data_IF_766033242444
#
_entry.id   IF_766033242444
#
_cell.length_a   1.000
_cell.length_b   1.000
_cell.length_c   1.000
_cell.angle_alpha   90.00
_cell.angle_beta   90.00
_cell.angle_gamma   90.00
#
_symmetry.space_group_name_H-M   'P 1'
#
loop_
_entity.id
_entity.type
_entity.pdbx_description
1 polymer ?
#
# COMPACT_ATOMS: atom_id res chain seq x y z
N UNK A 1 -23.58 63.54 10.71
CA UNK A 1 -24.04 62.33 10.23
C UNK A 1 -23.23 61.17 10.82
N UNK A 2 -24.02 60.38 11.56
CA UNK A 2 -23.78 59.37 12.23
C UNK A 2 -22.91 57.97 11.54
N UNK A 3 -21.77 57.15 12.60
CA UNK A 3 -21.70 56.07 11.68
C UNK A 3 -22.50 55.02 12.63
N UNK A 4 -22.65 54.08 11.84
CA UNK A 4 -23.74 53.04 12.52
C UNK A 4 -23.39 51.71 12.00
N UNK A 5 -22.33 50.77 13.08
CA UNK A 5 -21.34 49.79 13.10
C UNK A 5 -23.05 48.70 13.18
N UNK A 6 -23.35 47.97 12.51
CA UNK A 6 -24.28 46.33 12.57
C UNK A 6 -23.42 45.12 12.67
N UNK A 7 -23.81 44.90 14.06
CA UNK A 7 -23.55 43.13 14.94
C UNK A 7 -24.96 42.97 15.24
N UNK A 8 -24.52 40.95 14.44
CA UNK A 8 -25.54 40.27 14.59
C UNK A 8 -25.74 39.58 15.98
N UNK A 9 -26.97 39.37 16.73
CA UNK A 9 -26.96 38.42 17.86
C UNK A 9 -27.05 36.94 17.55
N UNK A 10 -26.13 36.05 17.45
CA UNK A 10 -26.58 34.59 18.06
C UNK A 10 -26.76 34.69 18.95
N UNK A 11 -28.10 33.87 19.70
CA UNK A 11 -28.52 33.31 20.79
C UNK A 11 -28.18 32.16 21.43
N UNK A 12 -27.54 31.98 22.60
CA UNK A 12 -27.46 30.67 23.54
C UNK A 12 -28.58 30.08 23.95
N UNK A 13 -28.32 28.65 23.86
CA UNK A 13 -29.10 28.18 24.45
C UNK A 13 -28.52 27.66 25.99
N UNK A 14 -29.91 27.77 27.19
CA UNK A 14 -29.73 27.06 28.52
C UNK A 14 -29.77 25.97 28.72
N UNK A 15 -29.42 25.77 29.71
CA UNK A 15 -29.33 24.12 30.16
C UNK A 15 -30.56 24.04 31.35
N UNK A 16 -31.69 23.17 31.56
CA UNK A 16 -32.62 23.25 33.02
C UNK A 16 -32.30 22.04 33.43
N UNK A 17 -31.88 21.74 35.09
CA UNK A 17 -32.15 20.76 35.75
C UNK A 17 -33.35 20.25 36.35
N UNK A 18 -33.55 19.15 36.13
CA UNK A 18 -34.59 17.91 36.92
C UNK A 18 -34.07 17.05 37.63
N UNK A 19 -34.28 17.09 39.16
CA UNK A 19 -34.46 16.23 40.31
C UNK A 19 -35.48 15.27 40.53
N UNK A 20 -35.93 13.92 40.39
CA UNK A 20 -36.09 12.83 41.56
C UNK A 20 -36.09 11.61 41.10
N UNK A 21 -36.16 10.95 42.08
CA UNK A 21 -35.74 9.16 42.01
C UNK A 21 -37.08 8.68 42.15
N UNK A 22 -36.95 7.37 41.68
CA UNK A 22 -38.25 5.98 41.89
C UNK A 22 -37.15 5.03 41.94
N UNK A 23 -37.61 3.61 42.33
CA UNK A 23 -36.92 2.44 43.09
C UNK A 23 -36.69 1.17 42.05
N UNK A 24 -35.85 0.51 41.60
CA UNK A 24 -35.54 -0.81 41.51
C UNK A 24 -36.87 -1.88 40.57
N UNK A 25 -35.97 -3.07 40.24
CA UNK A 25 -34.70 -3.33 40.08
C UNK A 25 -33.97 -3.81 39.08
N UNK A 26 -32.34 -4.71 38.92
CA UNK A 26 -32.00 -4.50 38.23
C UNK A 26 -32.07 -6.51 37.28
N UNK A 27 -31.68 -6.31 36.02
CA UNK A 27 -31.62 -7.98 35.32
C UNK A 27 -29.98 -7.95 35.35
N UNK A 28 -29.41 -8.70 35.65
CA UNK A 28 -27.83 -8.86 35.88
C UNK A 28 -27.29 -8.96 34.29
N UNK A 29 -25.93 -8.52 33.83
CA UNK A 29 -25.79 -8.63 32.37
C UNK A 29 -25.60 -10.16 32.34
N UNK A 30 -26.09 -11.20 31.55
CA UNK A 30 -26.01 -11.95 30.81
C UNK A 30 -24.10 -12.06 30.40
N UNK A 31 -23.16 -11.93 30.79
CA UNK A 31 -21.73 -12.24 29.95
C UNK A 31 -21.69 -13.41 28.91
N UNK A 32 -22.36 -12.79 28.06
CA UNK A 32 -21.65 -13.81 26.91
C UNK A 32 -20.16 -14.11 26.73
N UNK A 33 -19.70 -15.37 27.27
CA UNK A 33 -18.52 -15.50 27.36
C UNK A 33 -18.48 -15.79 25.76
N UNK A 34 -17.83 -15.38 25.04
CA UNK A 34 -17.48 -16.05 23.71
C UNK A 34 -16.39 -16.65 23.85
N UNK A 35 -16.47 -17.81 23.76
CA UNK A 35 -15.68 -18.95 23.46
C UNK A 35 -15.33 -19.04 21.68
N UNK A 36 -14.22 -17.88 21.70
CA UNK A 36 -13.63 -17.76 20.50
C UNK A 36 -12.58 -18.96 20.70
N UNK A 37 -13.24 -20.52 20.30
CA UNK A 37 -12.19 -21.42 20.07
C UNK A 37 -10.91 -20.76 19.04
N UNK A 38 -10.00 -20.77 19.96
CA UNK A 38 -8.46 -20.48 19.10
C UNK A 38 -8.57 -21.65 18.01
N UNK A 39 -9.07 -20.92 16.85
CA UNK A 39 -9.00 -21.80 15.61
C UNK A 39 -7.68 -21.62 15.50
N UNK A 40 -6.94 -23.11 15.10
CA UNK A 40 -5.28 -23.85 15.08
C UNK A 40 -5.41 -22.78 14.11
N UNK A 41 -4.39 -22.04 14.83
CA UNK A 41 -2.83 -21.27 13.71
C UNK A 41 -2.98 -21.10 12.17
N UNK A 42 -3.36 -20.17 11.71
CA UNK A 42 -3.47 -19.55 10.16
C UNK A 42 -2.34 -20.22 9.81
N UNK A 43 -2.04 -21.59 8.78
CA UNK A 43 -0.68 -21.92 8.39
C UNK A 43 -0.53 -20.50 7.77
N UNK A 44 0.56 -19.47 8.43
CA UNK A 44 1.42 -18.85 7.76
C UNK A 44 2.48 -19.09 7.54
N UNK A 45 2.63 -20.74 6.41
CA UNK A 45 3.57 -20.80 5.47
C UNK A 45 4.46 -20.07 5.18
N UNK A 46 5.10 -19.47 6.35
CA UNK A 46 6.12 -18.63 6.54
C UNK A 46 7.45 -19.22 5.74
N UNK A 47 7.43 -19.66 4.67
CA UNK A 47 8.38 -19.90 3.47
C UNK A 47 9.97 -20.05 4.09
N UNK A 48 10.56 -20.33 5.27
CA UNK A 48 12.20 -19.74 5.79
C UNK A 48 12.33 -21.03 5.30
N UNK A 49 13.56 -20.78 4.00
CA UNK A 49 14.67 -21.63 3.66
C UNK A 49 15.73 -21.44 4.37
N UNK A 50 15.91 -22.31 5.58
CA UNK A 50 17.06 -22.72 6.42
C UNK A 50 18.13 -22.51 5.51
N UNK A 51 18.87 -21.31 5.94
CA UNK A 51 20.11 -21.18 5.25
C UNK A 51 21.03 -22.33 6.10
N UNK A 52 21.08 -23.85 5.99
CA UNK A 52 22.07 -24.64 6.34
C UNK A 52 23.88 -24.45 6.10
N UNK A 53 24.07 -24.04 6.69
CA UNK A 53 25.48 -23.45 7.00
C UNK A 53 26.74 -25.01 6.20
N UNK A 54 27.64 -24.26 5.49
CA UNK A 54 28.38 -25.38 5.09
C UNK A 54 28.62 -26.55 3.92
N UNK A 55 29.20 -25.71 2.49
CA UNK A 55 29.17 -26.87 2.08
C UNK A 55 28.92 -26.55 0.23
N UNK A 56 30.00 -25.56 -0.05
CA UNK A 56 30.26 -25.51 -1.44
C UNK A 56 28.40 -25.09 -2.52
N UNK A 57 29.00 -23.48 -3.34
CA UNK A 57 28.03 -23.30 -3.73
C UNK A 57 27.75 -23.67 -4.80
N UNK A 58 26.90 -24.88 -4.71
CA UNK A 58 25.88 -25.77 -5.56
C UNK A 58 24.70 -24.80 -6.15
N UNK A 59 24.36 -24.50 -7.20
CA UNK A 59 23.03 -24.14 -7.39
C UNK A 59 22.26 -24.84 -7.15
N UNK A 60 21.15 -24.35 -6.23
CA UNK A 60 20.00 -25.44 -6.11
C UNK A 60 19.35 -25.28 -7.11
N UNK A 61 18.64 -26.18 -7.46
CA UNK A 61 17.58 -26.45 -8.58
C UNK A 61 16.09 -26.10 -7.45
N UNK A 62 15.23 -25.68 -8.51
CA UNK A 62 13.97 -26.11 -7.89
C UNK A 62 13.58 -27.38 -7.09
N UNK A 63 13.98 -28.35 -8.29
CA UNK A 63 13.88 -30.05 -8.08
C UNK A 63 14.30 -30.45 -6.58
N UNK A 64 15.35 -29.81 -6.32
CA UNK A 64 16.61 -30.35 -5.35
C UNK A 64 15.47 -30.25 -3.85
N UNK A 65 14.43 -28.50 -3.91
CA UNK A 65 13.74 -27.94 -2.83
C UNK A 65 12.40 -28.41 -2.81
N UNK A 66 11.72 -28.93 -4.16
CA UNK A 66 10.45 -28.65 -4.20
C UNK A 66 10.23 -29.69 -5.52
N UNK A 67 10.40 -30.93 -6.13
CA UNK A 67 10.23 -32.07 -7.37
C UNK A 67 8.46 -31.84 -7.84
N UNK A 68 8.15 -31.53 -7.07
CA UNK A 68 6.50 -31.05 -7.40
C UNK A 68 5.91 -30.05 -7.74
N UNK A 69 6.40 -28.88 -8.02
CA UNK A 69 6.68 -27.43 -7.77
C UNK A 69 6.46 -27.30 -9.83
N UNK A 70 4.87 -26.52 -9.76
CA UNK A 70 4.94 -26.43 -11.70
C UNK A 70 4.21 -25.15 -11.31
N UNK A 71 3.71 -24.54 -13.04
CA UNK A 71 3.77 -23.09 -12.99
C UNK A 71 4.36 -22.30 -12.34
N UNK A 72 3.66 -21.21 -11.84
CA UNK A 72 3.98 -19.75 -10.80
C UNK A 72 4.70 -20.33 -9.80
N UNK A 73 4.55 -21.28 -8.85
CA UNK A 73 4.98 -21.66 -8.07
C UNK A 73 6.35 -21.93 -8.27
N UNK A 74 7.03 -23.11 -9.46
CA UNK A 74 7.82 -23.16 -9.68
C UNK A 74 9.05 -21.84 -9.93
N UNK A 75 8.15 -21.33 -11.08
CA UNK A 75 8.53 -19.78 -11.75
C UNK A 75 9.26 -18.88 -10.13
N UNK A 76 8.26 -18.45 -9.38
CA UNK A 76 8.44 -17.93 -7.77
C UNK A 76 10.22 -18.47 -7.57
N UNK A 77 10.14 -20.22 -7.01
CA UNK A 77 10.98 -20.45 -6.00
C UNK A 77 12.11 -20.58 -7.15
N UNK A 78 12.40 -20.46 -8.33
CA UNK A 78 13.21 -20.47 -8.84
C UNK A 78 14.21 -19.49 -9.20
N UNK A 79 13.23 -17.99 -9.18
CA UNK A 79 13.34 -16.16 -8.92
C UNK A 79 14.13 -16.31 -7.52
N UNK A 80 13.71 -16.71 -6.56
CA UNK A 80 14.36 -16.46 -5.31
C UNK A 80 15.05 -17.25 -5.13
N UNK A 81 15.37 -18.62 -5.66
CA UNK A 81 16.83 -18.90 -5.65
C UNK A 81 18.11 -18.46 -5.91
N UNK A 82 17.85 -17.93 -6.76
CA UNK A 82 18.69 -16.88 -7.36
C UNK A 82 18.72 -15.62 -7.36
N UNK A 83 17.81 -15.29 -5.88
CA UNK A 83 18.23 -14.25 -5.05
C UNK A 83 17.51 -13.04 -5.82
N UNK A 84 16.66 -13.58 -6.50
CA UNK A 84 15.86 -12.08 -7.51
C UNK A 84 14.24 -12.43 -6.90
N UNK A 85 13.55 -11.44 -7.13
CA UNK A 85 12.02 -11.15 -6.75
C UNK A 85 11.76 -11.06 -8.76
N UNK A 86 10.19 -11.70 -8.93
CA UNK A 86 10.14 -11.78 -10.52
C UNK A 86 9.42 -10.61 -11.31
N UNK A 87 9.14 -9.73 -9.95
CA UNK A 87 7.60 -8.28 -10.06
C UNK A 87 8.94 -6.99 -8.91
N UNK A 88 10.16 -7.15 -8.52
CA UNK A 88 10.54 -6.25 -8.02
C UNK A 88 10.85 -5.21 -8.60
N UNK A 89 11.65 -5.49 -10.01
CA UNK A 89 12.01 -4.06 -10.77
C UNK A 89 10.65 -3.54 -11.24
N UNK A 90 9.47 -3.89 -11.26
CA UNK A 90 7.87 -3.48 -12.09
C UNK A 90 7.53 -2.69 -10.87
N UNK A 91 6.76 -3.27 -9.54
CA UNK A 91 6.59 -2.97 -9.02
C UNK A 91 6.80 -1.41 -7.70
N UNK A 92 8.30 -1.50 -7.68
CA UNK A 92 8.49 -0.60 -6.72
C UNK A 92 9.16 0.64 -7.78
N UNK A 93 8.89 1.58 -8.38
CA UNK A 93 9.55 2.56 -8.88
C UNK A 93 10.58 3.28 -7.68
N UNK A 94 11.80 3.19 -8.62
CA UNK A 94 12.81 3.92 -7.61
C UNK A 94 13.02 4.84 -8.62
N UNK A 95 13.37 5.98 -8.09
CA UNK A 95 14.07 7.33 -8.55
C UNK A 95 14.16 8.68 -7.79
N UNK A 96 14.33 9.77 -8.13
CA UNK A 96 14.76 11.01 -7.54
C UNK A 96 12.59 11.75 -7.83
N UNK A 97 12.68 12.75 -7.43
CA UNK A 97 11.68 13.94 -7.75
C UNK A 97 11.68 14.03 -9.08
N UNK A 98 10.92 14.22 -9.85
CA UNK A 98 10.60 13.81 -11.15
C UNK A 98 10.07 15.45 -11.38
N UNK A 99 11.00 16.21 -12.37
CA UNK A 99 11.32 17.18 -13.25
C UNK A 99 10.22 17.25 -14.18
N UNK A 100 10.01 18.80 -14.95
CA UNK A 100 9.63 18.28 -16.23
C UNK A 100 11.02 18.15 -16.76
N UNK A 101 12.04 18.92 -17.17
CA UNK A 101 13.48 18.15 -17.67
C UNK A 101 14.26 16.91 -17.13
N UNK A 102 13.71 16.13 -15.87
CA UNK A 102 14.12 14.88 -15.86
C UNK A 102 12.86 13.97 -14.40
N UNK A 103 11.67 13.56 -15.36
CA UNK A 103 10.20 12.94 -15.22
C UNK A 103 10.83 11.80 -14.37
N UNK A 104 10.24 11.40 -13.54
CA UNK A 104 10.14 10.34 -12.62
C UNK A 104 10.02 8.63 -13.81
N UNK A 105 10.50 7.92 -14.04
CA UNK A 105 10.26 6.81 -14.98
C UNK A 105 9.71 5.52 -14.34
N UNK A 106 8.69 5.38 -14.67
CA UNK A 106 7.92 3.98 -14.33
C UNK A 106 8.03 2.80 -15.28
N UNK A 107 8.63 1.99 -14.84
CA UNK A 107 8.43 0.47 -15.79
C UNK A 107 7.48 0.26 -15.89
N UNK A 108 6.85 -0.05 -16.80
CA UNK A 108 5.60 -1.25 -17.04
C UNK A 108 6.01 -2.36 -18.33
N UNK A 109 5.11 -3.03 -17.87
CA UNK A 109 5.04 -4.31 -19.58
C UNK A 109 3.97 -3.80 -20.01
N UNK A 110 3.07 -3.06 -19.85
CA UNK A 110 2.05 -2.84 -20.95
C UNK A 110 2.12 -0.94 -21.41
N UNK A 111 1.25 -0.74 -22.51
CA UNK A 111 1.20 1.10 -22.99
C UNK A 111 0.85 2.04 -21.80
N UNK A 112 0.05 1.27 -21.10
CA UNK A 112 -0.10 2.15 -19.72
C UNK A 112 -0.60 1.40 -18.33
N UNK A 113 -0.30 2.09 -17.34
CA UNK A 113 -0.30 1.79 -15.64
C UNK A 113 -0.79 2.57 -15.27
N UNK A 114 -1.48 2.07 -14.06
CA UNK A 114 -2.36 3.00 -12.66
C UNK A 114 -0.71 3.19 -12.08
N UNK A 115 -0.57 4.69 -11.71
CA UNK A 115 0.56 5.39 -10.64
C UNK A 115 -0.23 5.87 -9.63
N UNK A 116 0.46 5.66 -8.29
CA UNK A 116 -0.16 6.55 -7.04
C UNK A 116 1.28 7.86 -6.71
N UNK A 117 0.90 8.97 -6.97
CA UNK A 117 1.77 9.59 -6.12
C UNK A 117 1.62 10.18 -4.70
N UNK A 118 2.36 9.50 -4.14
CA UNK A 118 2.21 10.07 -2.45
C UNK A 118 3.13 11.05 -2.16
N UNK A 119 3.15 12.52 -2.65
CA UNK A 119 4.06 13.43 -3.04
C UNK A 119 5.80 13.24 -3.09
N UNK A 120 6.28 14.16 -2.33
CA UNK A 120 7.96 14.65 -2.36
C UNK A 120 7.79 14.20 -0.57
N UNK A 121 9.09 14.86 -0.61
CA UNK A 121 9.62 15.35 1.34
C UNK A 121 9.07 16.49 1.48
N UNK A 122 9.01 16.47 2.65
CA UNK A 122 8.01 17.95 2.97
C UNK A 122 7.21 18.38 3.20
N UNK A 123 7.34 19.82 2.35
CA UNK A 123 5.76 20.27 1.68
C UNK A 123 5.25 20.11 0.56
N UNK A 124 5.65 19.39 -0.26
CA UNK A 124 5.46 18.50 -1.18
C UNK A 124 4.49 17.11 -0.82
N UNK A 125 4.40 16.65 0.59
CA UNK A 125 3.74 15.48 1.15
C UNK A 125 2.36 15.61 0.64
N UNK A 126 1.78 14.93 0.46
CA UNK A 126 0.02 14.68 -0.10
C UNK A 126 -0.54 13.59 -0.28
N UNK A 127 -2.10 13.43 0.00
CA UNK A 127 -2.71 12.37 0.16
C UNK A 127 -2.07 11.64 -1.22
N UNK A 128 -2.34 9.96 -1.58
CA UNK A 128 -1.98 9.45 -3.09
C UNK A 128 -2.69 9.75 -3.98
N UNK A 129 -2.54 10.64 -4.70
CA UNK A 129 -3.27 10.59 -6.18
C UNK A 129 -2.66 9.54 -6.98
N UNK A 130 -4.16 8.88 -7.80
CA UNK A 130 -3.76 8.19 -8.53
C UNK A 130 -4.33 8.15 -9.79
N UNK A 131 -3.53 8.13 -10.63
CA UNK A 131 -3.58 8.41 -12.10
C UNK A 131 -3.22 7.22 -12.95
N UNK A 132 -4.19 6.94 -14.32
CA UNK A 132 -3.39 6.45 -15.18
C UNK A 132 -2.27 7.13 -16.60
N UNK A 133 -1.21 6.05 -16.49
CA UNK A 133 0.11 6.86 -16.74
C UNK A 133 0.04 6.35 -18.33
N UNK A 134 0.17 6.66 -19.62
CA UNK A 134 0.11 6.84 -21.22
C UNK A 134 1.54 6.66 -21.78
N UNK A 135 2.26 5.54 -22.33
CA UNK A 135 3.21 5.39 -22.67
C UNK A 135 3.58 6.67 -24.05
N UNK A 136 4.27 7.34 -23.65
CA UNK A 136 4.32 8.86 -24.58
C UNK A 136 3.77 9.86 -24.49
N UNK A 137 2.96 10.09 -23.10
CA UNK A 137 2.23 11.49 -22.59
C UNK A 137 2.58 10.91 -21.28
N UNK A 138 3.99 12.07 -21.32
CA UNK A 138 3.81 12.93 -19.59
C UNK A 138 2.72 12.83 -18.90
N UNK A 139 3.00 12.84 -17.40
CA UNK A 139 1.84 13.18 -16.51
C UNK A 139 2.06 13.96 -15.69
N UNK A 140 1.91 14.74 -15.14
CA UNK A 140 2.05 15.81 -14.30
C UNK A 140 0.73 16.01 -12.86
N UNK A 141 1.87 15.44 -11.22
CA UNK A 141 0.55 15.37 -10.82
C UNK A 141 0.24 16.42 -10.30
N UNK A 142 -1.17 16.97 -10.22
CA UNK A 142 -2.00 17.97 -9.57
C UNK A 142 -2.15 19.04 -8.55
N UNK A 143 -0.86 18.24 -7.46
CA UNK A 143 -0.54 18.78 -6.11
C UNK A 143 0.69 18.71 -6.21
N UNK A 144 1.63 18.31 -6.10
CA UNK A 144 3.27 18.20 -5.93
C UNK A 144 3.79 18.59 -7.48
N UNK A 145 2.74 19.08 -8.54
CA UNK A 145 3.54 18.77 -9.73
C UNK A 145 4.87 18.44 -10.36
N UNK A 146 4.79 17.13 -9.70
CA UNK A 146 5.76 15.84 -10.43
C UNK A 146 5.33 15.18 -11.49
N UNK A 147 6.49 15.18 -12.55
CA UNK A 147 6.55 14.62 -13.85
C UNK A 147 6.55 13.43 -14.07
N UNK A 148 5.77 12.42 -14.78
CA UNK A 148 6.01 10.86 -14.59
C UNK A 148 5.87 10.53 -16.34
N UNK A 149 6.51 9.35 -16.50
CA UNK A 149 6.81 9.31 -18.21
C UNK A 149 6.58 7.29 -17.69
N UNK A 150 5.97 6.99 -18.30
CA UNK A 150 5.99 5.14 -18.86
C UNK A 150 7.69 5.17 -19.15
N UNK A 151 8.22 4.13 -18.64
CA UNK A 151 9.17 3.89 -19.52
C UNK A 151 8.98 2.12 -20.09
N UNK A 152 8.76 1.72 -21.37
CA UNK A 152 8.00 0.08 -21.57
C UNK A 152 9.21 -0.38 -21.91
N UNK A 153 9.73 -0.71 -20.63
CA UNK A 153 10.72 -1.77 -20.97
C UNK A 153 9.87 -3.13 -20.53
N UNK A 154 9.60 -4.24 -21.25
CA UNK A 154 10.31 -5.39 -21.44
C UNK A 154 9.93 -5.66 -22.90
N UNK A 155 10.46 -5.28 -24.06
CA UNK A 155 10.72 -6.05 -25.13
C UNK A 155 10.78 -7.75 -24.47
N UNK A 156 10.13 -8.37 -25.13
CA UNK A 156 10.74 -9.95 -24.32
C UNK A 156 11.37 -10.73 -24.65
N UNK A 157 12.66 -9.89 -24.93
CA UNK A 157 14.02 -10.75 -24.93
C UNK A 157 14.94 -11.25 -24.38
N UNK A 158 13.88 -11.88 -24.01
CA UNK A 158 14.08 -13.53 -22.79
C UNK A 158 12.73 -14.53 -22.53
N UNK A 159 12.64 -15.12 -24.32
CA UNK A 159 11.67 -16.68 -24.33
C UNK A 159 12.12 -17.23 -24.33
#
# INVERSE_FOLDING_TARGET
MWRRLVTSPFKTLATVPCRSASKTPSPSPLRFKSHVSPFPSAYFLTRRFSTGSAGTAVKKRVEDVMPIATGHEREELQAELEGKKILEDVNNPVGPFGTKESPAVVKSYYNKRIVGCPGGVGEDEHDVVWFWLEKGKPHECSVCSQYFVVSGYIELDTF
#
